data_IF_416985915832
#
_entry.id   IF_416985915832
#
_cell.length_a   1.000
_cell.length_b   1.000
_cell.length_c   1.000
_cell.angle_alpha   90.00
_cell.angle_beta   90.00
_cell.angle_gamma   90.00
#
_symmetry.space_group_name_H-M   'P 1'
#
loop_
_entity.id
_entity.type
_entity.pdbx_description
1 polymer ?
#
# COMPACT_ATOMS: atom_id res chain seq x y z
N UNK A 1 -0.70 -26.42 8.20
CA UNK A 1 -0.26 -26.15 6.96
C UNK A 1 -0.96 -25.27 6.23
N UNK A 2 -1.19 -24.12 6.12
CA UNK A 2 -2.35 -23.18 6.12
C UNK A 2 -1.69 -22.53 4.67
N UNK A 3 -2.31 -22.44 3.48
CA UNK A 3 -1.88 -21.74 2.12
C UNK A 3 -1.47 -20.62 2.40
N UNK A 4 -0.46 -19.72 2.00
CA UNK A 4 0.38 -18.23 2.06
C UNK A 4 -0.97 -17.77 1.11
N UNK A 5 -1.71 -16.52 1.33
CA UNK A 5 -2.19 -15.33 0.64
C UNK A 5 -1.21 -14.20 0.31
N UNK A 6 -0.98 -14.34 -0.97
CA UNK A 6 0.43 -13.30 -1.13
C UNK A 6 -0.92 -11.94 -2.27
N UNK A 7 -0.17 -11.21 -1.66
CA UNK A 7 -1.03 -9.96 -2.54
C UNK A 7 0.03 -8.57 -3.32
N UNK A 8 -0.18 -8.51 -4.60
CA UNK A 8 0.34 -8.08 -5.51
C UNK A 8 0.56 -6.07 -5.47
N UNK A 9 1.47 -5.74 -4.76
CA UNK A 9 1.11 -3.83 -4.78
C UNK A 9 1.54 -3.75 -6.30
N UNK A 10 -0.32 -3.74 -6.58
CA UNK A 10 -0.76 -3.05 -8.34
C UNK A 10 -1.79 -4.20 -8.11
N UNK A 11 -2.70 -4.38 -7.30
CA UNK A 11 -4.31 -4.97 -7.26
C UNK A 11 -3.83 -6.17 -8.08
N UNK A 12 -3.26 -7.53 -7.21
CA UNK A 12 -3.49 -8.90 -7.19
C UNK A 12 -4.19 -9.39 -5.87
N UNK A 13 -5.42 -10.52 -6.20
CA UNK A 13 -5.28 -10.87 -5.40
C UNK A 13 -4.93 -12.54 -5.84
N UNK A 14 -4.26 -13.53 -5.28
CA UNK A 14 -4.04 -14.87 -5.18
C UNK A 14 -5.41 -15.47 -4.00
N UNK A 15 -6.06 -16.30 -4.77
CA UNK A 15 -7.23 -17.21 -4.29
C UNK A 15 -6.25 -18.78 -3.78
N UNK A 16 -6.63 -19.14 -3.05
CA UNK A 16 -6.36 -20.53 -2.07
C UNK A 16 -6.03 -21.65 -2.89
N UNK A 17 -7.01 -21.71 -4.63
CA UNK A 17 -7.04 -22.31 -5.61
C UNK A 17 -6.07 -21.97 -6.43
N UNK A 18 -5.19 -21.19 -6.75
CA UNK A 18 -4.00 -21.08 -7.20
C UNK A 18 -4.20 -20.61 -8.84
N UNK A 19 -5.46 -20.17 -9.17
CA UNK A 19 -5.70 -19.08 -10.51
C UNK A 19 -4.65 -17.79 -10.39
N UNK A 20 -4.67 -17.61 -11.45
CA UNK A 20 -3.70 -16.50 -11.49
C UNK A 20 -4.16 -15.69 -12.87
N UNK A 21 -4.51 -14.15 -11.90
CA UNK A 21 -4.89 -13.02 -12.64
C UNK A 21 -3.83 -12.46 -13.24
N UNK A 22 -4.45 -12.16 -14.59
CA UNK A 22 -3.38 -11.35 -15.48
C UNK A 22 -3.52 -9.68 -15.51
N UNK A 23 -3.05 -8.49 -15.01
CA UNK A 23 -3.05 -7.24 -14.92
C UNK A 23 -2.65 -6.56 -16.24
N UNK A 24 -3.28 -5.72 -16.27
CA UNK A 24 -3.26 -4.56 -17.33
C UNK A 24 -2.08 -3.63 -17.26
N UNK A 25 -0.92 -4.01 -17.81
CA UNK A 25 -0.17 -3.40 -18.09
C UNK A 25 1.37 -3.30 -17.08
N UNK A 26 2.50 -3.86 -17.15
CA UNK A 26 3.24 -3.98 -15.76
C UNK A 26 4.07 -2.33 -15.62
N UNK A 27 4.56 -2.64 -14.00
CA UNK A 27 5.57 -1.36 -14.12
C UNK A 27 6.42 -1.20 -14.86
N UNK A 28 7.28 0.22 -14.97
CA UNK A 28 8.09 0.34 -16.01
C UNK A 28 8.64 -0.71 -16.89
N UNK A 29 8.94 -1.77 -15.68
CA UNK A 29 10.25 -3.08 -16.00
C UNK A 29 9.73 -4.13 -16.03
N UNK A 30 7.97 -4.09 -16.18
CA UNK A 30 7.57 -5.41 -16.38
C UNK A 30 7.50 -6.48 -15.49
N UNK A 31 8.10 -6.14 -14.22
CA UNK A 31 8.44 -7.07 -13.35
C UNK A 31 7.12 -7.07 -12.37
N UNK A 32 7.06 -8.87 -11.91
CA UNK A 32 5.72 -8.79 -10.99
C UNK A 32 6.03 -8.67 -9.38
N UNK A 33 5.38 -8.30 -8.73
CA UNK A 33 6.07 -8.20 -7.08
C UNK A 33 5.04 -8.58 -6.15
N UNK A 34 4.84 -9.66 -5.55
CA UNK A 34 4.27 -10.11 -4.51
C UNK A 34 4.34 -9.74 -2.79
N UNK A 35 3.19 -8.92 -2.72
CA UNK A 35 3.29 -8.29 -1.25
C UNK A 35 2.62 -9.50 -0.33
N UNK A 36 2.81 -9.53 0.65
CA UNK A 36 2.49 -10.64 1.64
C UNK A 36 1.50 -10.10 2.49
N UNK A 37 0.22 -10.67 2.58
CA UNK A 37 -0.87 -10.02 3.83
C UNK A 37 -1.59 -10.57 4.78
N UNK A 38 -1.19 -10.27 5.89
CA UNK A 38 -1.42 -11.29 7.07
C UNK A 38 -2.55 -12.04 6.99
N UNK A 39 -3.04 -13.13 7.34
CA UNK A 39 -4.41 -13.79 7.80
C UNK A 39 -4.95 -12.94 8.51
N UNK A 40 -6.48 -12.68 8.43
CA UNK A 40 -7.65 -11.85 9.17
C UNK A 40 -6.76 -10.16 9.57
N UNK A 41 -5.91 -9.73 9.39
CA UNK A 41 -5.57 -8.53 9.02
C UNK A 41 -6.83 -7.59 8.38
N UNK A 42 -7.03 -6.16 8.75
CA UNK A 42 -7.73 -5.61 8.54
C UNK A 42 -7.82 -4.93 6.64
N UNK A 43 -6.12 -5.06 6.03
CA UNK A 43 -5.86 -4.75 4.71
C UNK A 43 -6.61 -5.80 4.01
N UNK A 44 -6.12 -7.11 4.45
CA UNK A 44 -7.22 -8.68 4.01
C UNK A 44 -8.51 -8.25 3.86
N UNK A 45 -9.01 -7.84 5.06
CA UNK A 45 -10.57 -7.68 5.76
C UNK A 45 -11.32 -6.65 3.95
N UNK A 46 -10.28 -5.53 4.29
CA UNK A 46 -10.84 -4.38 3.18
C UNK A 46 -10.47 -5.00 1.89
N UNK A 47 -9.92 -5.66 1.72
CA UNK A 47 -9.52 -6.01 0.07
C UNK A 47 -10.49 -7.12 -0.23
N UNK A 48 -11.11 -7.81 0.64
CA UNK A 48 -12.34 -9.00 0.50
C UNK A 48 -13.80 -7.99 0.38
N UNK A 49 -13.88 -6.68 1.15
CA UNK A 49 -14.75 -6.17 1.21
C UNK A 49 -14.87 -5.40 0.01
N UNK A 50 -14.24 -5.48 -0.80
CA UNK A 50 -13.85 -4.27 -2.29
C UNK A 50 -14.25 -5.26 -2.96
N UNK A 51 -13.80 -6.68 -3.70
CA UNK A 51 -14.26 -7.69 -4.13
C UNK A 51 -15.27 -7.59 -4.48
N UNK A 52 -15.39 -7.88 -5.92
CA UNK A 52 -16.94 -8.69 -6.42
C UNK A 52 -16.58 -9.71 -6.39
N UNK A 53 -17.69 -10.65 -6.12
CA UNK A 53 -18.15 -11.99 -6.43
C UNK A 53 -17.94 -12.94 -7.53
N UNK A 54 -17.81 -12.20 -8.84
CA UNK A 54 -17.25 -12.57 -9.66
C UNK A 54 -16.03 -11.42 -10.22
N UNK A 55 -14.78 -11.89 -9.30
CA UNK A 55 -13.55 -10.85 -9.62
C UNK A 55 -12.94 -10.89 -11.34
N UNK A 56 -13.31 -9.72 -12.32
CA UNK A 56 -12.46 -9.55 -13.40
C UNK A 56 -11.28 -8.93 -13.13
N UNK A 57 -9.93 -9.97 -14.12
CA UNK A 57 -8.26 -9.87 -13.81
C UNK A 57 -8.32 -8.33 -14.59
N UNK A 58 -9.25 -7.91 -14.94
CA UNK A 58 -9.18 -6.49 -15.93
C UNK A 58 -9.75 -5.61 -15.03
N UNK A 59 -10.54 -5.57 -14.17
CA UNK A 59 -11.44 -4.66 -13.58
C UNK A 59 -10.37 -4.09 -12.31
N UNK A 60 -10.01 -2.36 -12.54
CA UNK A 60 -9.54 -1.77 -11.36
C UNK A 60 -10.36 -2.12 -10.13
N UNK A 61 -9.32 -2.55 -9.06
CA UNK A 61 -10.19 -2.68 -7.59
C UNK A 61 -10.63 -1.34 -6.99
N UNK A 62 -9.17 -0.62 -6.78
CA UNK A 62 -9.41 0.92 -6.35
C UNK A 62 -9.72 1.87 -8.06
N UNK A 63 -10.29 2.82 -7.80
CA UNK A 63 -11.04 3.77 -8.77
C UNK A 63 -11.26 4.80 -8.12
N UNK A 64 -11.00 5.70 -9.14
CA UNK A 64 -11.78 7.40 -8.56
C UNK A 64 -13.22 7.13 -8.45
N UNK A 65 -13.46 8.22 -7.60
CA UNK A 65 -15.12 8.28 -8.35
C UNK A 65 -15.68 8.80 -9.61
N UNK A 66 -15.05 8.78 -10.42
CA UNK A 66 -15.70 9.01 -11.62
C UNK A 66 -14.74 7.71 -12.87
N UNK A 67 -14.60 6.42 -11.84
CA UNK A 67 -14.08 4.96 -12.19
C UNK A 67 -12.73 5.08 -12.67
N UNK A 68 -11.66 5.58 -12.59
CA UNK A 68 -10.84 6.02 -13.16
C UNK A 68 -9.75 5.44 -12.65
N UNK A 69 -8.33 4.89 -13.10
CA UNK A 69 -7.46 4.49 -12.55
C UNK A 69 -6.55 5.69 -11.42
N UNK A 70 -6.67 5.01 -10.24
CA UNK A 70 -5.80 5.45 -8.69
C UNK A 70 -4.47 5.82 -9.87
N UNK A 71 -4.07 7.34 -9.52
CA UNK A 71 -2.41 7.79 -9.19
C UNK A 71 -2.57 8.97 -8.51
N UNK A 72 -0.96 9.67 -8.39
CA UNK A 72 -0.90 9.98 -7.56
C UNK A 72 -1.56 11.80 -7.39
N UNK A 73 -1.75 11.79 -8.22
CA UNK A 73 -2.25 13.54 -7.86
C UNK A 73 -4.08 12.81 -7.43
N UNK A 74 -4.61 11.71 -7.82
CA UNK A 74 -5.69 11.22 -6.93
C UNK A 74 -5.89 11.55 -5.79
N UNK A 75 -4.57 10.66 -5.16
CA UNK A 75 -4.10 10.22 -4.31
C UNK A 75 -4.05 10.89 -2.92
N UNK A 76 -3.45 12.51 -3.49
CA UNK A 76 -2.48 13.57 -2.94
C UNK A 76 -4.31 14.47 -2.75
N UNK A 77 -5.00 14.16 -3.82
CA UNK A 77 -6.45 14.78 -3.27
C UNK A 77 -7.42 14.66 -2.03
N UNK A 78 -7.31 13.51 -1.61
CA UNK A 78 -7.90 12.78 -0.97
C UNK A 78 -6.86 12.90 0.43
N UNK A 79 -5.10 13.07 0.64
CA UNK A 79 -4.59 13.13 1.20
C UNK A 79 -4.54 14.44 2.24
N UNK A 80 -4.44 15.40 1.49
CA UNK A 80 -3.92 16.68 1.85
C UNK A 80 -5.07 17.69 1.53
N UNK A 81 -6.24 17.33 0.65
CA UNK A 81 -7.25 18.23 0.47
C UNK A 81 -7.28 18.75 -1.08
N UNK A 82 -8.17 19.36 -1.46
CA UNK A 82 -7.82 20.63 -2.94
C UNK A 82 -9.26 21.16 -2.76
N UNK A 83 -8.52 22.46 -3.47
CA UNK A 83 -9.60 23.98 -3.54
C UNK A 83 -10.46 23.19 -5.33
N UNK A 84 -11.51 23.56 -5.37
CA UNK A 84 -12.24 23.93 -6.64
C UNK A 84 -13.69 24.19 -6.26
N UNK A 85 -13.65 25.48 -7.55
CA UNK A 85 -15.21 26.02 -8.00
C UNK A 85 -15.42 26.78 -6.43
N UNK A 86 -14.54 27.29 -5.68
CA UNK A 86 -14.76 28.02 -4.37
C UNK A 86 -15.03 27.02 -2.87
N UNK A 87 -14.70 25.67 -3.39
CA UNK A 87 -15.12 24.75 -2.69
C UNK A 87 -13.74 24.12 -1.76
N UNK A 88 -13.46 24.00 -0.75
CA UNK A 88 -12.16 23.33 0.02
C UNK A 88 -12.55 21.94 0.58
N UNK A 89 -12.18 20.62 -0.33
CA UNK A 89 -12.29 20.01 -0.13
C UNK A 89 -11.21 19.52 0.94
N UNK A 90 -11.58 18.94 2.50
CA UNK A 90 -10.50 18.41 3.29
C UNK A 90 -9.95 16.95 3.00
N UNK A 91 -8.45 16.68 3.27
CA UNK A 91 -7.88 15.65 3.16
C UNK A 91 -8.02 14.71 3.92
N UNK A 92 -8.03 13.73 4.51
CA UNK A 92 -7.85 13.04 5.60
C UNK A 92 -6.99 13.11 6.60
N UNK A 93 -5.76 13.24 5.94
CA UNK A 93 -4.46 13.12 6.79
C UNK A 93 -4.33 14.93 7.40
N UNK A 94 -4.82 15.86 6.22
CA UNK A 94 -5.32 17.44 6.54
C UNK A 94 -6.11 17.53 7.38
N UNK A 95 -6.73 17.08 7.49
CA UNK A 95 -8.03 17.24 8.38
C UNK A 95 -7.44 16.49 10.20
N UNK A 96 -7.29 15.53 10.54
CA UNK A 96 -6.29 14.87 11.37
C UNK A 96 -5.32 15.60 11.61
N UNK A 97 -4.82 16.37 10.77
CA UNK A 97 -3.43 17.10 11.44
C UNK A 97 -3.68 18.37 11.99
N UNK A 98 -5.05 18.93 11.50
CA UNK A 98 -5.68 20.41 11.99
C UNK A 98 -6.39 19.84 12.85
N UNK A 99 -6.82 18.95 13.40
CA UNK A 99 -7.28 18.94 15.07
C UNK A 99 -6.51 18.57 16.20
N UNK A 100 -5.00 17.85 15.50
CA UNK A 100 -3.78 17.83 16.42
C UNK A 100 -4.26 16.56 16.46
N UNK A 101 -4.57 15.46 15.97
CA UNK A 101 -4.62 14.36 16.37
C UNK A 101 -3.19 13.23 15.78
N UNK A 102 -2.81 13.97 14.66
CA UNK A 102 -1.49 13.39 14.33
C UNK A 102 -0.65 14.44 13.76
N UNK A 103 1.00 14.63 14.11
CA UNK A 103 1.76 15.50 12.84
C UNK A 103 1.09 15.45 11.54
N UNK A 104 1.20 16.56 10.54
CA UNK A 104 0.97 16.45 8.99
C UNK A 104 2.16 15.25 8.45
N UNK A 105 1.42 14.49 7.97
CA UNK A 105 2.47 13.26 7.58
C UNK A 105 2.22 13.41 5.86
N UNK A 106 3.24 13.41 4.87
CA UNK A 106 3.42 12.99 3.71
C UNK A 106 2.72 11.89 3.16
N UNK A 107 2.19 11.45 2.13
CA UNK A 107 1.83 10.33 1.19
C UNK A 107 3.00 9.41 1.74
N UNK A 108 4.37 9.77 0.89
CA UNK A 108 5.95 9.08 1.10
C UNK A 108 6.14 8.88 2.33
N UNK A 109 5.78 9.41 3.86
CA UNK A 109 6.30 9.34 4.81
C UNK A 109 5.16 7.74 5.43
N UNK A 110 4.61 7.60 4.70
CA UNK A 110 3.91 5.66 4.92
C UNK A 110 5.01 4.73 4.01
N UNK A 111 5.23 5.04 3.13
CA UNK A 111 6.35 4.02 2.31
C UNK A 111 7.51 4.27 3.31
N UNK A 112 8.21 5.38 3.58
CA UNK A 112 9.09 5.47 4.58
C UNK A 112 9.00 4.54 6.52
N UNK A 113 7.41 4.72 6.50
CA UNK A 113 7.16 3.78 7.90
C UNK A 113 6.90 2.64 7.86
N UNK A 114 6.44 2.30 6.66
CA UNK A 114 6.58 0.84 6.51
C UNK A 114 7.67 0.01 6.24
N UNK A 115 8.56 0.98 5.29
CA UNK A 115 9.69 0.19 4.99
C UNK A 115 10.62 -0.20 6.52
N UNK A 116 11.08 0.72 6.97
CA UNK A 116 11.21 0.79 8.51
C UNK A 116 10.67 0.07 9.38
N UNK A 117 9.97 0.09 9.29
CA UNK A 117 8.54 -1.07 10.70
C UNK A 117 9.27 -2.47 9.85
N UNK A 118 9.00 -2.75 8.59
CA UNK A 118 9.09 -4.05 7.94
C UNK A 118 10.39 -4.75 8.67
N UNK A 119 11.50 -3.54 8.79
CA UNK A 119 12.58 -4.17 8.74
C UNK A 119 13.18 -4.64 9.82
N UNK A 120 12.22 -3.42 11.24
CA UNK A 120 12.45 -3.83 11.89
C UNK A 120 11.41 -4.86 13.27
N UNK A 121 10.61 -5.35 12.13
CA UNK A 121 9.92 -6.85 12.65
C UNK A 121 10.61 -8.01 11.74
N UNK A 122 11.47 -7.65 11.43
CA UNK A 122 12.54 -9.15 11.01
C UNK A 122 12.52 -9.14 9.74
N UNK A 123 12.08 -8.52 8.78
CA UNK A 123 11.45 -8.18 7.26
C UNK A 123 13.42 -8.45 6.66
N UNK A 124 14.20 -9.21 6.10
CA UNK A 124 15.28 -8.85 5.28
C UNK A 124 15.29 -7.49 4.39
N UNK A 125 16.31 -6.66 4.36
CA UNK A 125 16.33 -5.62 3.28
C UNK A 125 16.28 -5.38 2.17
N UNK A 126 16.45 -7.18 1.45
CA UNK A 126 15.89 -7.68 -0.11
C UNK A 126 15.05 -7.93 0.23
N UNK A 127 14.24 -8.56 0.75
CA UNK A 127 12.40 -8.46 0.78
C UNK A 127 11.82 -7.26 1.04
N UNK A 128 12.41 -6.70 1.62
CA UNK A 128 11.65 -5.00 1.78
C UNK A 128 12.09 -4.20 0.30
N UNK A 129 13.12 -4.57 0.07
CA UNK A 129 13.26 -3.71 -1.62
C UNK A 129 12.80 -3.90 -2.75
N UNK A 130 12.53 -5.71 -2.59
CA UNK A 130 11.39 -6.32 -3.64
C UNK A 130 10.09 -5.85 -3.34
N UNK A 131 9.51 -5.68 -2.24
CA UNK A 131 7.78 -5.14 -2.18
C UNK A 131 8.16 -3.58 -2.63
N UNK A 132 8.52 -2.97 -1.67
CA UNK A 132 8.72 -1.39 -2.38
C UNK A 132 9.50 -1.20 -4.08
N UNK A 133 9.81 -2.15 -4.54
CA UNK A 133 10.16 -2.06 -5.83
C UNK A 133 11.28 -1.41 -6.04
N UNK A 134 12.29 -0.79 -5.41
CA UNK A 134 12.89 -0.54 -5.07
C UNK A 134 14.62 -1.25 -5.52
N UNK A 135 15.84 -0.72 -5.26
CA UNK A 135 17.13 -1.11 -4.77
C UNK A 135 17.32 -1.90 -3.25
N UNK A 136 18.24 -2.31 -3.01
CA UNK A 136 18.32 -2.80 -2.08
C UNK A 136 19.40 -1.78 -1.16
N UNK A 137 20.40 -1.11 -1.94
CA UNK A 137 21.48 -0.27 -1.61
C UNK A 137 20.21 0.56 -0.84
N UNK A 138 19.05 1.20 -1.57
CA UNK A 138 18.15 2.79 -1.09
C UNK A 138 17.99 2.16 0.16
N UNK A 139 17.53 0.79 0.59
CA UNK A 139 16.94 0.69 1.94
C UNK A 139 17.66 0.29 2.63
N UNK A 140 19.20 -0.08 2.53
CA UNK A 140 20.26 -0.07 3.04
C UNK A 140 20.67 1.36 3.82
N UNK A 141 20.84 1.85 3.15
CA UNK A 141 21.06 3.80 3.08
C UNK A 141 19.56 4.34 3.55
N UNK A 142 18.39 4.11 3.78
CA UNK A 142 17.61 5.37 3.77
C UNK A 142 16.53 4.41 5.10
N UNK A 143 16.32 3.34 5.37
CA UNK A 143 15.26 2.44 6.37
C UNK A 143 16.01 1.83 6.91
N UNK A 144 17.67 1.26 7.12
CA UNK A 144 17.83 0.63 8.28
C UNK A 144 18.61 1.74 9.08
N UNK A 145 17.53 1.48 10.08
CA UNK A 145 18.27 2.45 11.25
C UNK A 145 18.55 2.02 12.39
N UNK A 146 19.75 1.99 12.95
CA UNK A 146 20.43 1.10 14.39
C UNK A 146 19.61 1.06 15.59
N UNK A 147 18.29 2.11 15.61
CA UNK A 147 17.92 2.59 17.05
C UNK A 147 16.33 1.92 16.59
N UNK A 148 16.07 1.30 16.09
CA UNK A 148 14.59 1.10 15.53
C UNK A 148 13.91 -0.37 16.35
N UNK A 149 14.97 -0.88 17.26
CA UNK A 149 14.71 -2.28 17.81
C UNK A 149 13.73 -2.33 18.65
N UNK A 150 12.57 -1.66 18.86
CA UNK A 150 11.73 -1.28 20.06
C UNK A 150 10.09 -1.42 19.89
N UNK A 151 9.44 -1.35 18.99
CA UNK A 151 8.01 -1.48 18.54
C UNK A 151 7.33 -2.41 17.91
N UNK A 152 6.53 -3.22 18.40
CA UNK A 152 5.53 -4.10 18.17
C UNK A 152 4.56 -3.48 16.75
N UNK A 153 4.15 -4.45 15.88
CA UNK A 153 3.41 -4.00 14.60
C UNK A 153 2.21 -3.73 15.22
N UNK A 154 1.11 -3.05 14.96
CA UNK A 154 -0.51 -3.04 14.84
C UNK A 154 -0.68 -3.76 13.57
N UNK A 155 -1.89 -4.43 13.53
CA UNK A 155 -2.64 -5.23 12.58
C UNK A 155 -3.46 -4.14 11.46
N UNK A 156 -2.54 -4.33 10.29
CA UNK A 156 -2.78 -3.24 8.91
C UNK A 156 -3.89 -4.33 8.21
#
# INVERSE_FOLDING_TARGET
>A
MCPNLSWVVAGVFETPTGDRVRLLKGTKNNKRRVFPCQQGSKLQSLLFELRSDSPDPKKLLFKSSSGQKMNLRISDRFWRGYSTKGYQYKGVVAELAEQGIIPYLSIYSTRHTFATWAIASGASPEKVAYWLGDNVQTVLSYYCHPDVTKSECPDF
#
